data_IF_093402783448
#
_entry.id   IF_093402783448
#
_cell.length_a   1.000
_cell.length_b   1.000
_cell.length_c   1.000
_cell.angle_alpha   90.00
_cell.angle_beta   90.00
_cell.angle_gamma   90.00
#
_symmetry.space_group_name_H-M   'P 1'
#
loop_
_entity.id
_entity.type
_entity.pdbx_description
1 polymer ?
#
# COMPACT_ATOMS: atom_id res chain seq x y z
N UNK A 1 77.81 -26.09 -14.42
CA UNK A 1 77.81 -24.77 -13.61
C UNK A 1 77.26 -23.59 -13.96
N UNK A 2 77.67 -23.28 -15.16
CA UNK A 2 76.75 -22.13 -15.84
C UNK A 2 74.96 -21.89 -15.80
N UNK A 3 74.63 -23.28 -16.17
CA UNK A 3 73.16 -23.75 -15.75
C UNK A 3 72.83 -23.41 -14.00
N UNK A 4 73.64 -23.89 -13.45
CA UNK A 4 72.91 -23.77 -11.84
C UNK A 4 72.67 -22.65 -11.44
N UNK A 5 73.45 -21.35 -11.98
CA UNK A 5 73.79 -20.03 -11.74
C UNK A 5 72.58 -19.60 -12.51
N UNK A 6 72.12 -19.67 -13.70
CA UNK A 6 71.33 -19.24 -14.25
C UNK A 6 69.80 -19.72 -13.74
N UNK A 7 70.04 -20.81 -13.01
CA UNK A 7 68.83 -21.01 -12.10
C UNK A 7 68.18 -20.55 -10.93
N UNK A 8 69.72 -20.16 -10.40
CA UNK A 8 69.47 -19.32 -8.94
C UNK A 8 69.42 -17.94 -9.37
N UNK A 9 69.74 -17.64 -10.38
CA UNK A 9 69.39 -16.33 -10.78
C UNK A 9 67.51 -15.99 -11.22
N UNK A 10 67.14 -16.90 -11.75
CA UNK A 10 65.42 -17.07 -12.16
C UNK A 10 64.44 -16.80 -10.70
N UNK A 11 65.08 -17.81 -9.89
CA UNK A 11 64.09 -18.19 -8.32
C UNK A 11 64.69 -16.89 -7.89
N UNK A 12 65.62 -16.16 -7.50
CA UNK A 12 65.54 -14.78 -6.88
C UNK A 12 64.80 -13.73 -7.25
N UNK A 13 64.53 -13.66 -8.59
CA UNK A 13 63.98 -12.62 -9.57
C UNK A 13 62.45 -13.11 -9.02
N UNK A 14 61.84 -14.00 -8.92
CA UNK A 14 60.66 -14.56 -8.83
C UNK A 14 60.10 -14.35 -7.00
N UNK A 15 61.21 -14.44 -6.44
CA UNK A 15 60.97 -13.88 -5.11
C UNK A 15 60.59 -12.20 -4.59
N UNK A 16 61.43 -11.93 -5.33
CA UNK A 16 61.49 -10.23 -5.18
C UNK A 16 60.19 -9.42 -6.13
N UNK A 17 59.68 -10.41 -6.90
CA UNK A 17 58.55 -9.69 -7.38
C UNK A 17 57.30 -10.22 -6.39
N UNK A 18 57.13 -11.14 -5.96
CA UNK A 18 56.24 -11.59 -4.99
C UNK A 18 56.59 -11.19 -3.68
N UNK A 19 57.03 -10.45 -3.85
CA UNK A 19 57.20 -9.51 -2.04
C UNK A 19 57.23 -7.95 -2.31
N UNK A 20 56.95 -7.77 -3.36
CA UNK A 20 56.86 -5.86 -4.14
C UNK A 20 55.34 -5.74 -4.11
N UNK A 21 54.34 -6.12 -4.28
CA UNK A 21 53.32 -5.69 -3.90
C UNK A 21 52.99 -4.32 -2.31
N UNK A 22 52.80 -3.30 -3.15
CA UNK A 22 52.37 -2.70 -2.01
C UNK A 22 51.17 -3.03 -1.48
N UNK A 23 50.57 -3.43 -0.44
CA UNK A 23 49.30 -3.09 -0.05
C UNK A 23 48.31 -1.80 -0.71
N UNK A 24 46.90 -2.40 -1.31
CA UNK A 24 46.52 -1.55 -1.34
C UNK A 24 45.71 -0.42 -0.66
N UNK A 25 46.11 0.86 -0.26
CA UNK A 25 45.24 1.63 0.39
C UNK A 25 43.94 1.23 1.02
N UNK A 26 43.78 1.23 1.97
CA UNK A 26 41.92 0.88 2.22
C UNK A 26 41.23 2.11 1.22
N UNK A 27 40.56 1.94 0.72
CA UNK A 27 39.60 2.94 0.30
C UNK A 27 39.00 3.39 0.95
N UNK A 28 38.27 4.96 0.92
CA UNK A 28 37.84 5.66 1.88
C UNK A 28 35.99 5.00 1.67
N UNK A 29 35.63 4.10 2.43
CA UNK A 29 34.32 3.22 2.28
C UNK A 29 33.01 4.47 2.46
N UNK A 30 33.02 5.42 3.33
CA UNK A 30 32.38 6.12 3.63
C UNK A 30 31.39 7.29 2.45
N UNK A 31 31.85 7.52 1.35
CA UNK A 31 31.16 8.25 0.73
C UNK A 31 30.71 7.64 -0.27
N UNK A 32 30.72 6.76 -0.79
CA UNK A 32 29.67 5.77 -1.79
C UNK A 32 29.16 4.97 -1.07
N UNK A 33 28.46 4.71 -0.03
CA UNK A 33 27.77 4.14 0.86
C UNK A 33 26.56 5.11 1.39
N UNK A 34 27.19 6.82 1.49
CA UNK A 34 25.68 7.83 1.50
C UNK A 34 25.43 8.13 0.59
N UNK A 35 26.25 8.34 -1.12
CA UNK A 35 25.46 8.83 -2.39
C UNK A 35 25.03 7.72 -2.57
N UNK A 36 24.95 6.72 -2.22
CA UNK A 36 23.78 5.34 -2.74
C UNK A 36 22.67 5.64 -2.21
N UNK A 37 22.28 5.70 -0.76
CA UNK A 37 21.79 5.44 0.67
C UNK A 37 20.50 6.40 0.27
N UNK A 38 21.28 7.69 -0.34
CA UNK A 38 20.61 9.16 -0.68
C UNK A 38 19.88 8.68 -1.77
N UNK A 39 20.14 8.29 -3.04
CA UNK A 39 19.62 7.89 -3.86
C UNK A 39 18.45 6.89 -3.77
N UNK A 40 18.50 5.71 -3.12
CA UNK A 40 17.42 4.70 -2.46
C UNK A 40 16.88 5.71 -1.61
N UNK A 41 16.49 6.14 -1.25
CA UNK A 41 15.51 6.97 -0.47
C UNK A 41 14.91 7.78 -1.02
N UNK A 42 15.70 8.68 -2.11
CA UNK A 42 14.49 9.19 -3.40
C UNK A 42 13.46 8.58 -3.92
N UNK A 43 13.95 7.19 -4.39
CA UNK A 43 13.49 6.50 -4.97
C UNK A 43 12.10 5.58 -4.09
N UNK A 44 12.50 5.34 -2.85
CA UNK A 44 11.35 4.76 -1.67
C UNK A 44 10.33 6.06 -1.54
N UNK A 45 10.76 7.34 -1.40
CA UNK A 45 9.94 8.19 -1.47
C UNK A 45 8.80 9.02 -2.42
N UNK A 46 9.82 8.39 -3.66
CA UNK A 46 8.87 8.81 -5.17
C UNK A 46 7.96 7.34 -5.05
N UNK A 47 8.16 6.21 -4.64
CA UNK A 47 7.40 5.06 -4.93
C UNK A 47 6.26 5.46 -4.04
N UNK A 48 6.79 5.79 -2.45
CA UNK A 48 5.39 6.12 -1.71
C UNK A 48 4.59 7.43 -2.36
N UNK A 49 5.06 8.10 -2.75
CA UNK A 49 4.32 9.47 -3.15
C UNK A 49 3.67 8.69 -4.47
N UNK A 50 3.89 8.40 -5.29
CA UNK A 50 3.39 7.94 -6.29
C UNK A 50 2.09 6.46 -6.07
N UNK A 51 2.59 5.65 -4.57
CA UNK A 51 1.54 4.84 -4.50
C UNK A 51 0.15 5.51 -3.68
N UNK A 52 0.33 6.74 -2.92
CA UNK A 52 -0.64 7.88 -2.09
C UNK A 52 -1.44 8.48 -3.15
N UNK A 53 -0.87 9.18 -3.86
CA UNK A 53 -1.40 9.75 -5.12
C UNK A 53 -2.39 8.75 -6.31
N UNK A 54 -1.82 7.10 -6.28
CA UNK A 54 -2.62 5.88 -6.56
C UNK A 54 -3.93 6.00 -5.95
N UNK A 55 -3.69 5.82 -5.06
CA UNK A 55 -5.04 5.52 -3.92
C UNK A 55 -5.61 6.49 -3.47
N UNK A 56 -5.34 7.69 -3.48
CA UNK A 56 -6.16 9.07 -4.02
C UNK A 56 -7.00 9.23 -4.55
N UNK A 57 -6.60 8.96 -6.43
CA UNK A 57 -6.81 8.71 -7.21
C UNK A 57 -8.26 7.18 -7.18
N UNK A 58 -7.96 6.43 -6.73
CA UNK A 58 -8.77 5.22 -6.68
C UNK A 58 -10.02 5.03 -5.62
N UNK A 59 -9.74 6.07 -4.41
CA UNK A 59 -10.71 6.34 -3.58
C UNK A 59 -11.92 7.39 -4.46
N UNK A 60 -10.82 8.17 -4.95
CA UNK A 60 -11.96 9.26 -5.77
C UNK A 60 -12.67 8.58 -6.93
N UNK A 61 -12.08 7.42 -7.09
CA UNK A 61 -12.91 6.68 -8.27
C UNK A 61 -14.21 6.06 -8.22
N UNK A 62 -13.69 5.35 -6.55
CA UNK A 62 -14.85 4.81 -5.84
C UNK A 62 -15.85 5.33 -5.62
N UNK A 63 -15.36 6.83 -5.08
CA UNK A 63 -16.10 7.71 -4.80
C UNK A 63 -17.31 7.99 -5.71
N UNK A 64 -16.80 8.40 -6.66
CA UNK A 64 -17.71 9.24 -8.09
C UNK A 64 -18.65 7.79 -8.69
N UNK A 65 -17.95 6.53 -8.19
CA UNK A 65 -18.82 5.07 -8.66
C UNK A 65 -19.62 5.29 -7.98
N UNK A 66 -19.72 4.60 -7.17
CA UNK A 66 -20.83 4.93 -5.80
C UNK A 66 -21.42 6.29 -5.94
N UNK A 67 -21.44 7.63 -6.20
CA UNK A 67 -22.75 8.08 -6.26
C UNK A 67 -23.27 7.77 -7.62
N UNK A 68 -22.22 7.29 -8.89
CA UNK A 68 -22.93 7.19 -10.11
C UNK A 68 -23.87 6.22 -9.89
N UNK A 69 -24.13 5.06 -8.87
CA UNK A 69 -24.92 3.73 -8.18
C UNK A 69 -26.41 4.11 -7.99
N UNK A 70 -25.60 5.03 -6.83
CA UNK A 70 -27.06 6.16 -6.13
C UNK A 70 -28.05 6.44 -6.82
N UNK A 71 -27.24 7.25 -8.23
CA UNK A 71 -28.05 7.74 -8.99
C UNK A 71 -28.84 6.88 -10.16
N UNK A 72 -27.89 6.01 -10.30
CA UNK A 72 -28.74 4.88 -11.09
C UNK A 72 -29.69 4.42 -10.97
N UNK A 73 -31.11 4.57 -11.76
CA UNK A 73 -32.05 3.73 -11.58
C UNK A 73 -32.28 2.54 -11.19
N UNK A 74 -31.42 1.74 -11.45
CA UNK A 74 -31.52 0.24 -11.22
C UNK A 74 -31.14 -0.06 -9.69
N UNK A 75 -30.87 0.88 -8.89
CA UNK A 75 -30.83 1.17 -7.46
C UNK A 75 -32.23 1.51 -6.61
N UNK A 76 -33.21 2.25 -7.42
CA UNK A 76 -34.12 2.48 -7.13
C UNK A 76 -35.23 1.07 -7.25
N UNK A 77 -34.72 0.74 -5.39
CA UNK A 77 -36.22 -0.18 -4.89
C UNK A 77 -37.51 0.41 -5.04
N UNK A 78 -38.41 0.75 -5.85
CA UNK A 78 -39.55 0.86 -6.00
C UNK A 78 -39.66 0.35 -4.70
N UNK A 79 -40.76 0.98 -4.12
CA UNK A 79 -41.25 0.12 -2.98
C UNK A 79 -42.49 -0.78 -3.67
N UNK A 80 -42.32 -1.71 -3.73
CA UNK A 80 -43.61 -2.78 -3.76
C UNK A 80 -44.68 -2.09 -3.22
N UNK A 81 -45.86 -2.10 -3.44
CA UNK A 81 -46.99 -2.07 -2.63
C UNK A 81 -47.53 -3.86 -2.21
N UNK A 82 -47.15 -3.37 -0.78
CA UNK A 82 -47.31 -4.55 -0.32
C UNK A 82 -48.44 -5.16 0.21
N UNK A 83 -49.51 -4.50 -0.79
CA UNK A 83 -51.25 -5.06 -0.99
C UNK A 83 -51.47 -4.47 -2.12
N UNK A 84 -52.16 -5.43 -3.42
CA UNK A 84 -53.07 -4.99 -4.42
C UNK A 84 -54.23 -5.43 -4.26
N UNK A 85 -55.01 -4.58 -4.07
CA UNK A 85 -56.44 -4.87 -3.78
C UNK A 85 -56.72 -6.13 -5.07
N UNK A 86 -57.55 -6.58 -5.44
CA UNK A 86 -58.21 -7.61 -6.54
C UNK A 86 -59.28 -7.59 -6.31
N UNK A 87 -60.07 -6.48 -7.58
CA UNK A 87 -61.22 -5.90 -7.88
C UNK A 87 -62.29 -6.40 -7.35
N UNK A 88 -62.43 -7.97 -6.96
CA UNK A 88 -63.30 -8.64 -6.55
C UNK A 88 -63.62 -8.42 -4.93
N UNK A 89 -62.87 -7.92 -4.03
CA UNK A 89 -63.18 -8.06 -2.75
C UNK A 89 -62.31 -6.24 -2.43
N UNK A 90 -63.39 -5.47 -1.98
CA UNK A 90 -62.53 -4.60 -1.13
C UNK A 90 -62.15 -4.21 0.03
N UNK A 91 -60.91 -4.85 0.30
CA UNK A 91 -60.41 -4.48 1.86
C UNK A 91 -59.51 -2.99 1.59
N UNK A 92 -59.67 -2.39 1.08
CA UNK A 92 -59.20 -0.95 1.57
C UNK A 92 -59.84 -0.55 2.46
N UNK A 93 -60.44 -0.83 3.53
CA UNK A 93 -61.30 -0.65 5.31
C UNK A 93 -60.61 -1.32 6.06
N UNK A 94 -59.62 -2.22 5.67
CA UNK A 94 -59.25 -3.63 6.89
C UNK A 94 -57.51 -2.59 6.75
N UNK A 95 -56.89 -1.76 7.38
CA UNK A 95 -55.83 -1.72 7.71
C UNK A 95 -54.76 -2.36 8.12
N UNK A 96 -55.50 -3.40 8.81
CA UNK A 96 -54.06 -4.48 9.18
C UNK A 96 -53.32 -5.06 8.98
N UNK A 97 -53.53 -5.24 7.57
CA UNK A 97 -52.74 -5.39 6.40
C UNK A 97 -51.70 -4.10 6.44
N UNK A 98 -52.18 -3.44 6.31
CA UNK A 98 -50.69 -2.53 6.43
C UNK A 98 -50.25 -2.25 7.37
N UNK A 99 -50.78 -1.68 8.71
CA UNK A 99 -50.25 -1.88 10.04
C UNK A 99 -49.19 -3.13 9.81
N UNK A 100 -49.28 -4.53 10.04
CA UNK A 100 -48.51 -5.49 9.54
C UNK A 100 -47.38 -5.06 8.57
N UNK A 101 -47.49 -4.87 7.63
CA UNK A 101 -46.65 -4.48 6.66
C UNK A 101 -45.31 -3.45 7.14
N UNK A 102 -46.48 -2.69 7.49
CA UNK A 102 -45.17 -1.25 8.31
C UNK A 102 -44.90 -1.68 9.50
N UNK A 103 -44.93 -2.76 10.42
CA UNK A 103 -44.31 -3.40 11.37
C UNK A 103 -43.47 -4.11 11.21
N UNK A 104 -43.33 -4.76 9.93
CA UNK A 104 -42.81 -5.69 9.16
C UNK A 104 -41.19 -5.14 8.21
N UNK A 105 -41.24 -3.60 8.45
CA UNK A 105 -40.17 -2.56 7.71
C UNK A 105 -40.41 -2.92 5.72
N UNK A 106 -41.56 -3.23 5.80
CA UNK A 106 -42.56 -3.94 4.53
C UNK A 106 -43.29 -2.48 3.73
N UNK A 107 -43.85 -1.47 4.80
CA UNK A 107 -44.43 -0.13 4.14
C UNK A 107 -43.70 0.61 3.31
N UNK A 108 -44.28 1.68 3.52
CA UNK A 108 -43.97 2.88 2.91
C UNK A 108 -42.32 3.34 3.83
N UNK A 109 -41.41 3.41 3.35
CA UNK A 109 -40.07 4.07 4.03
C UNK A 109 -40.31 5.54 3.94
N UNK A 110 -40.83 5.41 5.44
CA UNK A 110 -40.56 7.35 6.37
C UNK A 110 -39.30 7.46 6.29
N UNK A 111 -38.52 8.39 5.35
CA UNK A 111 -37.83 9.18 5.48
C UNK A 111 -37.84 9.85 6.80
N UNK A 112 -37.26 9.11 7.55
CA UNK A 112 -36.90 10.22 8.82
C UNK A 112 -35.89 11.14 8.46
N UNK A 113 -37.05 12.20 8.67
CA UNK A 113 -36.30 13.50 8.83
C UNK A 113 -35.32 14.10 9.80
N UNK A 114 -34.17 13.97 9.55
CA UNK A 114 -32.98 13.83 10.40
C UNK A 114 -33.00 15.17 10.92
N UNK A 115 -32.73 15.55 12.11
CA UNK A 115 -32.31 16.82 13.08
C UNK A 115 -30.95 16.76 12.58
N UNK A 116 -30.97 18.23 12.74
CA UNK A 116 -29.27 18.59 12.66
C UNK A 116 -28.15 18.23 13.60
N UNK A 117 -28.73 18.23 14.65
CA UNK A 117 -27.61 17.17 15.81
C UNK A 117 -27.47 15.99 15.60
N UNK A 118 -28.26 15.35 14.88
CA UNK A 118 -28.46 13.73 14.41
C UNK A 118 -26.92 13.72 12.92
N UNK A 119 -27.48 14.97 12.42
CA UNK A 119 -26.46 14.94 11.16
C UNK A 119 -25.13 15.22 11.58
N UNK A 120 -25.22 15.91 12.42
CA UNK A 120 -24.00 16.37 13.26
C UNK A 120 -22.69 15.33 13.96
N UNK A 121 -23.63 14.65 14.75
CA UNK A 121 -23.26 13.33 15.55
C UNK A 121 -22.99 12.05 14.44
N UNK A 122 -23.88 11.92 13.46
CA UNK A 122 -23.39 10.97 12.62
C UNK A 122 -22.26 10.96 11.85
N UNK A 123 -22.32 12.22 11.18
CA UNK A 123 -20.41 13.07 10.90
C UNK A 123 -19.03 12.72 11.36
N UNK A 124 -19.34 13.42 12.78
CA UNK A 124 -18.40 12.89 13.43
C UNK A 124 -18.50 11.40 13.83
N UNK A 125 -19.34 10.73 14.16
CA UNK A 125 -18.92 9.21 14.38
C UNK A 125 -17.97 8.51 12.89
N UNK A 126 -18.99 9.00 11.79
CA UNK A 126 -18.22 8.26 10.99
C UNK A 126 -16.62 9.05 10.35
N UNK A 127 -16.44 10.25 10.15
CA UNK A 127 -14.80 10.14 10.73
C UNK A 127 -14.13 10.04 11.30
N UNK A 128 -14.48 9.59 13.05
CA UNK A 128 -14.12 9.13 14.02
C UNK A 128 -13.98 7.19 13.59
N UNK A 129 -15.00 6.95 13.11
CA UNK A 129 -14.54 5.77 12.15
C UNK A 129 -13.47 5.45 10.69
N UNK A 130 -13.75 6.48 10.24
CA UNK A 130 -12.81 6.57 8.93
C UNK A 130 -11.60 6.66 9.43
N UNK A 131 -11.19 7.68 10.45
CA UNK A 131 -9.62 7.79 11.14
C UNK A 131 -9.10 6.34 11.74
N UNK A 132 -9.58 5.48 12.51
CA UNK A 132 -9.83 4.30 12.69
C UNK A 132 -9.05 3.95 12.02
N UNK A 133 -10.01 3.24 10.54
CA UNK A 133 -9.65 2.43 9.91
C UNK A 133 -8.75 2.88 8.87
N UNK A 134 -8.48 4.32 8.71
CA UNK A 134 -6.77 4.56 8.22
C UNK A 134 -5.94 4.45 8.86
N UNK A 135 -6.13 4.33 10.37
CA UNK A 135 -4.29 3.98 10.96
C UNK A 135 -4.88 2.70 10.68
N UNK A 136 -5.37 1.85 10.98
CA UNK A 136 -5.17 0.27 11.15
C UNK A 136 -4.47 -0.13 9.19
N UNK A 137 -5.24 0.57 8.80
CA UNK A 137 -4.42 0.14 7.39
C UNK A 137 -3.08 0.58 7.00
N UNK A 138 -2.57 1.75 7.80
CA UNK A 138 -1.25 2.34 7.24
C UNK A 138 0.06 1.48 8.35
N UNK A 139 -0.89 0.88 9.35
CA UNK A 139 -0.17 0.06 10.56
C UNK A 139 0.35 -1.42 9.69
N UNK A 140 -1.13 -1.95 9.28
CA UNK A 140 -0.88 -3.29 8.16
C UNK A 140 0.25 -3.31 7.16
N UNK A 141 -0.25 -1.95 7.10
CA UNK A 141 1.07 -1.81 5.25
C UNK A 141 2.36 -1.37 5.61
N UNK A 142 2.76 -0.72 6.91
CA UNK A 142 3.78 -0.43 7.44
C UNK A 142 3.97 -1.50 7.78
N UNK A 143 4.08 -2.70 8.28
CA UNK A 143 4.12 -4.19 8.86
C UNK A 143 4.24 -4.93 7.26
N UNK A 144 3.85 -4.83 6.47
CA UNK A 144 3.97 -5.82 5.55
C UNK A 144 5.24 -5.18 4.61
N UNK A 145 5.21 -4.29 4.50
CA UNK A 145 6.57 -3.07 3.80
C UNK A 145 7.84 -3.59 4.95
N UNK A 146 8.25 -3.72 6.09
CA UNK A 146 8.85 -3.85 7.09
C UNK A 146 9.08 -5.31 6.68
N UNK A 147 8.20 -6.24 6.57
CA UNK A 147 8.29 -8.11 6.72
C UNK A 147 8.90 -8.17 4.92
N UNK A 148 8.49 -7.50 4.07
CA UNK A 148 9.21 -8.24 2.48
C UNK A 148 10.84 -7.01 2.52
N UNK A 149 10.45 -6.26 3.29
CA UNK A 149 12.27 -5.33 3.31
C UNK A 149 13.02 -6.52 3.95
N UNK A 150 12.37 -6.91 5.07
CA UNK A 150 13.30 -7.82 6.13
C UNK A 150 13.71 -9.26 5.20
N UNK A 151 12.37 -10.18 4.46
CA UNK A 151 12.52 -10.97 3.79
C UNK A 151 13.62 -10.70 2.59
N UNK A 152 13.98 -9.41 1.96
CA UNK A 152 14.50 -8.64 0.92
C UNK A 152 16.16 -9.23 1.49
N UNK A 153 16.45 -8.99 3.11
CA UNK A 153 17.53 -8.50 3.78
C UNK A 153 18.10 -7.36 3.70
N UNK A 154 17.32 -6.27 4.22
CA UNK A 154 16.76 -5.09 4.58
C UNK A 154 16.34 -4.97 6.01
N UNK A 155 17.12 -3.85 7.39
CA UNK A 155 16.39 -3.74 8.20
C UNK A 155 15.88 -1.67 7.90
N UNK A 156 14.45 -1.76 7.88
CA UNK A 156 13.84 -0.40 7.25
C UNK A 156 13.36 0.22 8.63
N UNK A 157 13.65 1.42 9.50
CA UNK A 157 13.09 2.09 10.36
C UNK A 157 11.75 3.65 9.69
N UNK A 158 10.61 2.91 9.96
CA UNK A 158 9.47 3.88 9.78
C UNK A 158 9.36 5.24 10.33
N UNK A 159 9.24 6.45 10.22
CA UNK A 159 8.89 7.49 10.73
C UNK A 159 7.29 7.34 11.61
N UNK A 160 7.26 7.54 12.75
CA UNK A 160 5.80 7.53 14.00
C UNK A 160 5.27 7.55 13.39
N UNK A 161 4.57 8.11 12.21
CA UNK A 161 3.56 8.47 11.41
C UNK A 161 3.18 7.44 10.31
N UNK A 162 3.91 6.55 10.42
CA UNK A 162 4.04 5.35 9.15
C UNK A 162 4.27 6.06 7.95
N UNK A 163 4.46 7.08 7.60
CA UNK A 163 4.49 7.81 6.04
C UNK A 163 5.74 7.71 5.59
N UNK A 164 6.74 7.33 5.96
CA UNK A 164 7.83 7.90 5.44
C UNK A 164 9.32 6.79 6.49
N UNK A 165 10.19 6.58 5.04
CA UNK A 165 11.39 5.74 5.62
C UNK A 165 12.31 6.59 6.19
N UNK A 166 12.95 6.67 7.20
CA UNK A 166 13.62 7.21 7.87
C UNK A 166 15.34 6.48 7.82
N UNK A 167 15.58 5.55 7.63
CA UNK A 167 16.51 4.90 6.96
C UNK A 167 16.31 3.25 6.55
N UNK A 168 17.27 2.98 5.82
CA UNK A 168 17.45 1.44 5.28
C UNK A 168 18.80 1.03 5.25
N UNK A 169 18.92 -0.09 6.43
CA UNK A 169 20.21 -1.02 6.33
C UNK A 169 19.90 -2.26 5.54
N UNK A 170 21.26 -2.69 4.93
CA UNK A 170 21.33 -3.92 4.72
C UNK A 170 21.51 -5.03 5.81
N UNK A 171 21.12 -6.44 6.00
CA UNK A 171 21.60 -7.08 6.73
C UNK A 171 22.47 -8.07 5.85
N UNK A 172 23.81 -8.12 6.63
CA UNK A 172 24.92 -8.98 6.14
C UNK A 172 24.84 -10.47 5.29
N UNK A 173 23.38 -10.49 4.87
CA UNK A 173 22.85 -11.74 4.35
C UNK A 173 21.97 -11.70 3.06
N UNK A 174 22.26 -10.11 2.49
CA UNK A 174 20.93 -10.16 1.18
C UNK A 174 21.85 -10.20 -0.09
N UNK A 175 21.09 -11.37 -0.68
CA UNK A 175 21.59 -11.50 -2.34
C UNK A 175 21.13 -10.32 -2.57
N UNK A 176 22.06 -9.37 -3.49
CA UNK A 176 22.01 -8.16 -4.04
C UNK A 176 20.83 -8.13 -5.80
N UNK A 177 20.67 -9.41 -6.36
CA UNK A 177 19.71 -9.92 -6.92
C UNK A 177 18.26 -9.92 -6.44
N UNK A 178 17.83 -9.93 -5.13
CA UNK A 178 16.65 -9.83 -4.45
C UNK A 178 15.70 -8.45 -5.28
N UNK A 179 16.40 -7.42 -5.09
CA UNK A 179 15.59 -5.82 -5.51
C UNK A 179 14.87 -5.82 -7.17
N UNK A 180 15.31 -6.86 -7.95
CA UNK A 180 14.84 -6.73 -9.18
C UNK A 180 12.72 -6.58 -9.03
N UNK A 181 12.60 -7.05 -7.93
CA UNK A 181 11.30 -7.16 -7.47
C UNK A 181 10.71 -5.70 -7.44
N UNK A 182 11.08 -4.43 -7.32
CA UNK A 182 10.65 -3.35 -7.13
C UNK A 182 11.17 -2.47 -8.52
N UNK A 183 11.73 -3.01 -9.50
CA UNK A 183 12.39 -2.34 -10.05
C UNK A 183 12.40 -3.11 -11.85
N UNK A 184 11.45 -3.51 -11.90
CA UNK A 184 10.72 -4.58 -13.36
C UNK A 184 8.97 -4.85 -13.35
N UNK A 185 8.97 -3.89 -14.81
CA UNK A 185 7.63 -3.99 -15.82
C UNK A 185 6.72 -3.00 -15.61
N UNK A 186 7.07 -1.66 -15.78
CA UNK A 186 6.16 -0.52 -16.21
C UNK A 186 5.51 -0.13 -17.66
N UNK A 187 6.53 -1.26 -18.32
CA UNK A 187 6.32 -0.62 -20.00
C UNK A 187 5.30 -1.65 -21.02
N UNK A 188 5.52 -3.13 -20.30
CA UNK A 188 4.17 -4.20 -21.05
C UNK A 188 2.78 -4.23 -21.24
N UNK A 189 2.51 -2.99 -20.97
CA UNK A 189 0.54 -3.19 -21.01
C UNK A 189 0.28 -2.50 -21.81
N UNK A 190 0.88 -1.33 -23.18
CA UNK A 190 0.17 -1.06 -24.13
C UNK A 190 0.52 -1.29 -25.18
N UNK A 191 0.17 -2.73 -25.49
CA UNK A 191 -0.31 -3.15 -27.15
C UNK A 191 -1.35 -3.52 -26.77
#
# INVERSE_FOLDING_TARGET
>A
MLLALLLFLGAAGLIFASLGEPDPKPAPEGVSAKLKSEKYEKSVNKHLMLTNERMELERQRMAVENARLLNTEFNKTHAQQAYQNSDSLDLSVDNRAAELANELGRGEKKEQAMTPDEIVQRELFNQQQMHEYSQAYKEEYARQFIENARRGGYKVILSEDLSRVISVQPLRRGNPNSMELFGGGGDDFLQ
#
